data_IF_210529037004
#
_entry.id   IF_210529037004
#
_cell.length_a   1.000
_cell.length_b   1.000
_cell.length_c   1.000
_cell.angle_alpha   90.00
_cell.angle_beta   90.00
_cell.angle_gamma   90.00
#
_symmetry.space_group_name_H-M   'P 1'
#
loop_
_entity.id
_entity.type
_entity.pdbx_description
1 polymer ?
#
# COMPACT_ATOMS: atom_id res chain seq x y z
N UNK A 1 -10.85 8.03 -22.79
CA UNK A 1 -10.98 8.36 -24.42
C UNK A 1 -9.84 6.82 -24.88
N UNK A 2 -10.47 6.09 -25.71
CA UNK A 2 -9.44 5.25 -25.84
C UNK A 2 -9.51 5.70 -27.94
N UNK A 3 -8.57 5.62 -28.32
CA UNK A 3 -8.58 5.80 -30.04
C UNK A 3 -10.05 6.79 -30.37
N UNK A 4 -9.97 8.12 -29.33
CA UNK A 4 -11.24 8.67 -29.59
C UNK A 4 -12.52 8.61 -29.44
N UNK A 5 -13.21 6.76 -28.84
CA UNK A 5 -14.29 6.69 -28.13
C UNK A 5 -14.09 6.98 -26.68
N UNK A 6 -15.10 7.73 -26.34
CA UNK A 6 -15.90 7.26 -24.82
C UNK A 6 -15.84 6.16 -24.87
N UNK A 7 -15.14 5.25 -23.64
CA UNK A 7 -14.93 4.06 -23.23
C UNK A 7 -15.28 3.34 -21.57
N UNK A 8 -16.80 3.06 -21.11
CA UNK A 8 -16.74 2.59 -19.44
C UNK A 8 -15.61 1.80 -19.05
N UNK A 9 -14.31 2.44 -18.99
CA UNK A 9 -13.39 1.21 -18.46
C UNK A 9 -14.11 0.43 -17.58
N UNK A 10 -13.78 -0.73 -16.69
CA UNK A 10 -14.32 -1.40 -15.68
C UNK A 10 -14.07 -0.47 -14.11
N UNK A 11 -14.99 -1.01 -13.28
CA UNK A 11 -14.99 -0.82 -11.83
C UNK A 11 -13.44 -0.12 -11.24
N UNK A 12 -13.70 0.85 -10.93
CA UNK A 12 -12.06 1.69 -10.55
C UNK A 12 -11.11 0.47 -9.50
N UNK A 13 -11.81 -0.41 -8.76
CA UNK A 13 -10.58 -1.30 -8.23
C UNK A 13 -10.18 -2.05 -9.21
N UNK A 14 -10.80 -2.77 -10.33
CA UNK A 14 -10.56 -3.86 -10.94
C UNK A 14 -9.18 -3.04 -11.88
N UNK A 15 -9.40 -1.39 -12.60
CA UNK A 15 -8.35 -0.38 -13.21
C UNK A 15 -7.47 -0.58 -11.99
N UNK A 16 -7.51 -0.64 -10.79
CA UNK A 16 -6.35 -0.02 -9.61
C UNK A 16 -5.14 -1.46 -9.86
N UNK A 17 -6.25 -2.33 -10.02
CA UNK A 17 -5.61 -3.92 -10.10
C UNK A 17 -5.07 -4.20 -11.08
N UNK A 18 -5.71 -3.84 -12.43
CA UNK A 18 -5.34 -4.83 -13.58
C UNK A 18 -3.92 -3.30 -13.62
N UNK A 19 -4.09 -2.16 -13.89
CA UNK A 19 -3.23 -1.44 -14.17
C UNK A 19 -2.46 -0.21 -12.94
N UNK A 20 -2.03 -0.72 -11.89
CA UNK A 20 -1.53 -0.53 -10.49
C UNK A 20 -0.14 -1.85 -10.85
N UNK A 21 0.99 -1.18 -10.29
CA UNK A 21 1.81 -1.62 -9.78
C UNK A 21 2.14 -1.51 -8.21
N UNK A 22 0.99 -1.68 -7.38
CA UNK A 22 1.39 -1.84 -6.08
C UNK A 22 0.38 -1.10 -5.23
N UNK A 23 0.45 -1.13 -3.89
CA UNK A 23 0.13 -0.01 -3.37
C UNK A 23 1.55 0.65 -1.79
N UNK A 24 0.93 2.04 -1.99
CA UNK A 24 1.87 3.30 -1.27
C UNK A 24 0.84 3.07 -0.50
N UNK A 25 1.77 3.12 1.07
CA UNK A 25 1.35 3.08 2.32
C UNK A 25 2.29 4.03 2.88
N UNK A 26 1.37 4.87 3.68
CA UNK A 26 2.15 6.22 4.14
C UNK A 26 1.49 5.99 6.07
N UNK A 27 2.45 5.63 6.94
CA UNK A 27 2.01 5.26 8.44
C UNK A 27 2.57 6.69 9.16
N UNK A 28 2.35 6.87 9.59
CA UNK A 28 2.57 8.49 10.54
C UNK A 28 3.41 7.75 11.83
N UNK A 29 4.79 7.93 11.83
CA UNK A 29 5.32 7.58 13.25
C UNK A 29 5.05 8.95 14.38
N UNK A 30 4.23 8.95 15.17
CA UNK A 30 4.47 10.05 16.31
C UNK A 30 5.12 9.53 17.01
N UNK A 31 5.82 8.65 17.13
CA UNK A 31 6.84 7.97 18.66
C UNK A 31 8.83 7.73 18.06
N UNK A 32 9.01 8.78 18.51
CA UNK A 32 10.63 8.70 17.93
C UNK A 32 10.98 7.35 18.18
N UNK A 33 10.89 6.20 19.11
CA UNK A 33 11.37 5.33 19.52
C UNK A 33 10.69 3.86 18.84
N UNK A 34 9.36 4.45 18.23
CA UNK A 34 8.34 3.60 17.62
C UNK A 34 7.85 2.88 16.78
N UNK A 35 9.17 3.66 15.91
CA UNK A 35 9.65 3.32 14.19
C UNK A 35 9.88 2.35 14.04
N UNK A 36 10.74 1.19 14.40
CA UNK A 36 11.26 -0.16 14.30
C UNK A 36 10.46 -1.09 14.36
N UNK A 37 9.42 -0.69 15.51
CA UNK A 37 8.40 -1.49 15.60
C UNK A 37 7.41 -1.72 15.02
N UNK A 38 6.90 -0.91 14.66
CA UNK A 38 5.94 -0.80 13.80
C UNK A 38 6.43 -1.23 11.67
N UNK A 39 7.85 -1.00 11.77
CA UNK A 39 8.32 -1.19 10.65
C UNK A 39 8.38 -3.19 10.74
N UNK A 40 8.78 -3.47 11.89
CA UNK A 40 8.29 -4.86 12.28
C UNK A 40 7.46 -5.50 11.83
N UNK A 41 6.11 -5.02 12.57
CA UNK A 41 4.93 -5.30 12.54
C UNK A 41 4.60 -5.48 10.67
N UNK A 42 4.50 -4.86 10.31
CA UNK A 42 4.21 -3.99 8.85
C UNK A 42 4.73 -5.69 7.85
N UNK A 43 6.59 -5.76 7.98
CA UNK A 43 7.20 -6.44 7.43
C UNK A 43 6.63 -7.91 7.65
N UNK A 44 6.76 -8.58 9.38
CA UNK A 44 6.04 -10.08 9.45
C UNK A 44 4.65 -10.24 8.86
N UNK A 45 3.84 -9.12 8.61
CA UNK A 45 2.44 -9.40 8.18
C UNK A 45 2.22 -9.26 6.53
N UNK A 46 3.10 -8.71 6.27
CA UNK A 46 3.11 -8.31 4.73
C UNK A 46 4.75 -8.41 3.86
N UNK A 47 4.92 -9.53 3.65
CA UNK A 47 6.49 -10.03 3.48
C UNK A 47 6.44 -9.40 1.86
N UNK A 48 5.43 -8.92 1.08
CA UNK A 48 5.72 -7.87 0.23
C UNK A 48 5.77 -6.36 0.39
N UNK A 49 6.07 -6.30 1.32
CA UNK A 49 6.14 -4.67 1.26
C UNK A 49 7.83 -4.34 2.08
N UNK A 50 8.38 -3.43 0.49
CA UNK A 50 9.50 -2.48 0.82
C UNK A 50 9.39 -1.62 1.06
N UNK A 51 10.11 -0.86 2.14
CA UNK A 51 10.25 -0.29 2.67
C UNK A 51 10.87 1.06 1.46
N UNK A 52 10.19 2.03 1.42
CA UNK A 52 11.02 3.26 0.54
C UNK A 52 12.21 4.59 1.18
N UNK A 53 11.07 4.88 2.00
CA UNK A 53 11.44 6.35 2.81
C UNK A 53 10.88 6.32 4.15
N UNK A 54 12.06 6.82 4.90
CA UNK A 54 11.94 7.03 6.49
C UNK A 54 11.84 8.48 6.39
N UNK A 55 11.18 9.37 6.66
CA UNK A 55 11.63 10.43 6.36
C UNK A 55 10.52 11.08 7.46
N UNK A 56 11.44 11.87 8.71
CA UNK A 56 11.25 12.17 10.05
C UNK A 56 9.99 11.79 10.86
N UNK A 57 8.50 12.06 10.67
CA UNK A 57 7.89 11.44 11.04
C UNK A 57 6.63 10.58 10.12
N UNK A 58 6.92 10.32 9.11
CA UNK A 58 6.45 8.85 8.18
C UNK A 58 6.98 7.96 7.39
N UNK A 59 6.70 7.43 7.52
CA UNK A 59 6.86 5.47 7.07
C UNK A 59 6.25 5.28 5.55
N UNK A 60 7.17 5.27 4.69
CA UNK A 60 6.54 5.13 3.28
C UNK A 60 7.07 3.81 2.92
N UNK A 61 5.93 2.86 2.70
CA UNK A 61 5.87 1.74 2.28
C UNK A 61 5.57 1.36 0.86
N UNK A 62 6.16 0.60 -0.03
CA UNK A 62 5.24 -0.01 -1.36
C UNK A 62 5.23 -1.32 -1.12
N UNK A 63 4.01 -1.69 -1.58
CA UNK A 63 3.50 -3.33 -1.61
C UNK A 63 3.11 -3.39 -2.91
N UNK A 64 3.82 -4.94 -3.31
CA UNK A 64 3.59 -5.43 -4.60
C UNK A 64 2.18 -5.31 -5.14
N UNK A 65 1.81 -5.36 -6.55
CA UNK A 65 0.25 -5.42 -6.61
C UNK A 65 0.46 -6.90 -6.71
N UNK A 66 0.64 -8.12 -6.23
CA UNK A 66 0.65 -9.23 -5.85
C UNK A 66 -0.53 -9.83 -4.63
N UNK A 67 -0.65 -8.42 -4.07
CA UNK A 67 -0.89 -8.48 -2.78
C UNK A 67 -2.40 -7.67 -2.74
N UNK A 68 -3.70 -8.58 -2.56
CA UNK A 68 -5.50 -7.82 -2.67
C UNK A 68 -5.22 -6.57 -1.42
N UNK A 69 -6.20 -5.88 -2.28
CA UNK A 69 -6.33 -4.79 -1.64
C UNK A 69 -6.88 -4.66 -0.23
N UNK A 70 -7.65 -6.30 -0.21
CA UNK A 70 -9.26 -6.16 1.07
C UNK A 70 -8.01 -7.18 2.21
N UNK A 71 -7.37 -7.76 1.43
CA UNK A 71 -5.95 -8.55 2.72
C UNK A 71 -4.98 -7.61 3.20
N UNK A 72 -4.79 -6.39 2.53
CA UNK A 72 -4.14 -5.40 3.09
C UNK A 72 -4.96 -4.23 4.02
N UNK A 73 -5.91 -4.20 4.21
CA UNK A 73 -7.15 -3.12 4.96
C UNK A 73 -7.41 -4.37 5.89
N UNK A 74 -7.72 -5.67 5.85
CA UNK A 74 -7.45 -6.67 6.86
C UNK A 74 -6.46 -6.77 7.94
N UNK A 75 -5.45 -6.65 7.53
CA UNK A 75 -4.50 -6.34 8.04
C UNK A 75 -4.14 -5.11 9.40
N UNK A 76 -4.46 -4.06 8.97
CA UNK A 76 -4.75 -3.24 9.25
C UNK A 76 -5.71 -2.96 10.37
N UNK A 77 -7.15 -3.48 10.03
CA UNK A 77 -8.63 -3.63 11.04
C UNK A 77 -7.62 -4.25 12.32
N UNK A 78 -6.79 -5.28 11.70
CA UNK A 78 -6.69 -6.24 13.24
C UNK A 78 -5.30 -5.51 13.98
N UNK A 79 -5.20 -4.31 13.91
CA UNK A 79 -3.39 -3.95 14.61
C UNK A 79 -4.11 -2.35 15.07
#
# INVERSE_FOLDING_TARGET
MVNGEFKCLDSVQHLKTKLGHGYSIFVPSYVTNGTKNTINYIKERISEADIKEEHDKMIHFCVSANVQLCQLFGVFEKA
#
